data_IF_429812657756
#
_entry.id   IF_429812657756
#
_cell.length_a   1.000
_cell.length_b   1.000
_cell.length_c   1.000
_cell.angle_alpha   90.00
_cell.angle_beta   90.00
_cell.angle_gamma   90.00
#
_symmetry.space_group_name_H-M   'P 1'
#
loop_
_entity.id
_entity.type
_entity.pdbx_description
1 polymer ?
#
# COMPACT_ATOMS: atom_id res chain seq x y z
N UNK A 1 -11.57 13.43 8.65
CA UNK A 1 -12.55 13.39 8.57
C UNK A 1 -12.87 11.72 8.73
N UNK A 2 -12.15 11.02 9.07
CA UNK A 2 -11.88 9.64 9.47
C UNK A 2 -11.14 9.76 11.55
N UNK A 3 -11.99 9.09 11.86
CA UNK A 3 -11.10 9.39 12.98
C UNK A 3 -11.74 7.53 13.86
N UNK A 4 -10.63 7.46 14.62
CA UNK A 4 -10.59 6.42 15.48
C UNK A 4 -10.26 6.21 16.83
N UNK A 5 -10.19 6.35 17.59
CA UNK A 5 -10.08 6.33 18.67
C UNK A 5 -10.36 5.61 19.56
N UNK A 6 -8.77 5.37 20.50
CA UNK A 6 -8.68 4.01 21.35
C UNK A 6 -9.53 2.18 20.86
N UNK A 7 -9.66 2.03 19.06
CA UNK A 7 -10.46 1.06 19.00
C UNK A 7 -10.09 -0.37 19.12
N UNK A 8 -10.16 -1.22 19.85
CA UNK A 8 -10.59 -2.44 20.25
C UNK A 8 -10.96 -3.48 19.39
N UNK A 9 -10.59 -4.22 18.98
CA UNK A 9 -11.56 -5.70 18.26
C UNK A 9 -10.81 -7.29 18.86
N UNK A 10 -11.54 -7.80 19.58
CA UNK A 10 -11.08 -9.15 19.29
C UNK A 10 -11.94 -9.73 18.45
N UNK A 11 -11.39 -11.11 18.12
CA UNK A 11 -11.65 -12.41 18.23
C UNK A 11 -11.78 -13.38 18.63
N UNK A 12 -12.35 -13.90 19.34
CA UNK A 12 -12.24 -14.99 20.46
C UNK A 12 -10.69 -14.89 21.56
N UNK A 13 -9.91 -15.28 21.24
CA UNK A 13 -8.53 -14.95 22.33
C UNK A 13 -7.58 -14.09 21.50
N UNK A 14 -7.77 -14.11 20.01
CA UNK A 14 -7.10 -12.86 19.72
C UNK A 14 -7.36 -11.36 19.26
N UNK A 15 -6.51 -10.37 19.83
CA UNK A 15 -6.82 -9.71 19.72
C UNK A 15 -6.32 -9.07 18.21
N UNK A 16 -7.13 -8.34 17.62
CA UNK A 16 -7.15 -8.13 16.08
C UNK A 16 -6.87 -6.38 16.10
N UNK A 17 -7.15 -5.75 16.97
CA UNK A 17 -6.68 -3.97 17.19
C UNK A 17 -6.99 -3.93 18.68
N UNK A 18 -6.10 -2.88 18.81
CA UNK A 18 -5.40 -3.29 20.20
C UNK A 18 -5.33 -1.17 20.88
N UNK A 19 -6.64 -0.51 20.73
CA UNK A 19 -6.58 0.40 21.36
C UNK A 19 -5.64 1.49 20.06
N UNK A 20 -6.51 1.00 18.47
CA UNK A 20 -5.86 1.94 17.76
C UNK A 20 -6.68 3.69 17.74
N UNK A 21 -5.82 4.20 17.55
CA UNK A 21 -6.31 5.94 17.28
C UNK A 21 -5.50 6.18 15.74
N UNK A 22 -6.53 7.15 15.02
CA UNK A 22 -6.27 7.22 13.31
C UNK A 22 -6.56 8.07 13.51
N UNK A 23 -6.41 9.48 12.88
CA UNK A 23 -7.03 11.13 12.55
C UNK A 23 -6.84 11.07 10.92
N UNK A 24 -7.94 11.41 10.10
CA UNK A 24 -7.64 11.81 8.65
C UNK A 24 -8.28 13.07 8.62
N UNK A 25 -7.19 13.41 7.79
CA UNK A 25 -7.57 15.34 7.63
C UNK A 25 -8.78 15.03 5.72
N UNK A 26 -9.52 16.03 6.43
CA UNK A 26 -10.32 16.04 4.92
C UNK A 26 -9.72 16.31 3.75
N UNK A 27 -9.96 15.76 2.48
CA UNK A 27 -9.28 15.70 0.91
C UNK A 27 -8.15 15.46 1.15
N UNK A 28 -7.53 14.45 1.78
CA UNK A 28 -6.28 13.78 1.81
C UNK A 28 -6.19 12.25 1.92
N UNK A 29 -4.88 12.09 1.22
CA UNK A 29 -4.68 9.95 1.13
C UNK A 29 -3.87 9.58 2.47
N UNK A 30 -4.82 9.27 3.21
CA UNK A 30 -3.96 8.64 4.44
C UNK A 30 -3.85 7.30 3.61
N UNK A 31 -1.90 6.68 4.24
CA UNK A 31 -1.99 5.47 4.10
C UNK A 31 -1.96 4.93 5.41
N UNK A 32 -2.74 3.71 5.10
CA UNK A 32 -2.74 2.59 6.14
C UNK A 32 -1.53 1.19 5.74
N UNK A 33 -0.30 1.60 6.14
CA UNK A 33 0.40 0.19 5.58
C UNK A 33 0.79 -0.53 6.95
N UNK A 34 0.82 -1.93 6.51
CA UNK A 34 1.26 -2.75 7.26
C UNK A 34 1.59 -4.39 6.91
N UNK A 35 1.75 -5.20 7.81
CA UNK A 35 1.95 -7.12 7.07
C UNK A 35 0.48 -7.09 6.90
N UNK A 36 0.71 -8.35 6.69
CA UNK A 36 -0.83 -9.28 6.60
C UNK A 36 -1.08 -9.98 8.16
N UNK A 37 -1.94 -9.64 8.35
CA UNK A 37 -2.63 -9.89 9.38
C UNK A 37 -2.61 -8.50 10.40
N UNK A 38 -1.53 -7.89 10.15
CA UNK A 38 -1.64 -6.41 11.53
C UNK A 38 -2.75 -5.70 12.09
N UNK A 39 -3.99 -5.96 10.81
CA UNK A 39 -5.28 -5.03 11.55
C UNK A 39 -6.26 -4.35 10.13
N UNK A 40 -5.17 -4.37 9.29
CA UNK A 40 -5.86 -3.59 8.33
C UNK A 40 -7.52 -3.50 7.94
N UNK A 41 -7.66 -4.54 7.37
CA UNK A 41 -9.01 -5.25 6.68
C UNK A 41 -9.80 -5.14 8.19
N UNK A 42 -9.41 -5.48 9.22
CA UNK A 42 -9.93 -5.02 10.94
C UNK A 42 -10.60 -3.68 10.91
N UNK A 43 -9.38 -2.72 10.63
CA UNK A 43 -9.99 -1.06 10.38
C UNK A 43 -10.79 -1.31 9.59
N UNK A 44 -10.87 -1.59 8.24
CA UNK A 44 -11.54 -1.39 7.12
C UNK A 44 -13.34 -1.72 7.50
N UNK A 45 -13.18 -2.88 8.16
CA UNK A 45 -14.80 -3.77 8.47
C UNK A 45 -15.20 -2.83 9.85
N UNK A 46 -14.64 -1.99 10.50
CA UNK A 46 -14.88 -1.47 11.12
C UNK A 46 -15.61 0.22 10.81
N UNK A 47 -14.76 0.60 9.96
CA UNK A 47 -15.29 1.92 9.15
C UNK A 47 -16.45 1.68 8.46
N UNK A 48 -16.87 0.42 7.71
CA UNK A 48 -17.55 0.11 6.28
C UNK A 48 -18.82 -0.18 7.32
N UNK A 49 -18.88 0.06 9.25
CA UNK A 49 -19.98 -0.42 9.46
C UNK A 49 -20.12 -2.13 9.69
N UNK A 50 -19.58 -3.23 8.86
CA UNK A 50 -19.40 -4.29 8.73
C UNK A 50 -19.06 -5.13 10.13
N UNK A 51 -18.29 -4.84 11.23
CA UNK A 51 -18.03 -4.85 12.35
C UNK A 51 -18.15 -3.71 13.33
N UNK A 52 -18.79 -4.12 14.31
CA UNK A 52 -19.17 -3.09 15.40
C UNK A 52 -17.30 -3.39 16.73
N UNK A 53 -16.77 -2.67 16.43
CA UNK A 53 -15.87 -2.45 17.73
C UNK A 53 -16.22 -2.82 19.07
N UNK A 54 -15.31 -3.30 19.85
CA UNK A 54 -15.33 -4.41 21.27
C UNK A 54 -15.59 -2.35 22.57
N UNK A 55 -14.40 -2.00 22.13
CA UNK A 55 -13.92 -0.55 22.87
C UNK A 55 -13.75 0.71 21.47
N UNK A 56 -13.94 1.56 22.28
CA UNK A 56 -13.74 3.11 21.14
C UNK A 56 -14.49 2.97 20.75
N UNK A 57 -14.33 4.58 19.60
CA UNK A 57 -15.22 4.65 19.17
C UNK A 57 -14.67 5.31 17.60
N UNK A 58 -15.43 5.06 16.27
CA UNK A 58 -15.14 5.52 15.36
C UNK A 58 -15.92 6.16 14.10
N UNK A 59 -15.83 7.44 13.90
CA UNK A 59 -16.59 8.36 13.01
C UNK A 59 -15.99 8.52 11.49
N UNK A 60 -17.00 8.59 10.91
CA UNK A 60 -16.62 9.06 9.25
C UNK A 60 -17.88 9.58 8.91
N UNK A 61 -17.13 10.99 7.82
CA UNK A 61 -17.88 12.04 7.10
C UNK A 61 -18.52 12.31 8.99
N UNK A 62 -18.39 12.50 9.69
CA UNK A 62 -19.45 13.32 10.84
C UNK A 62 -19.69 12.19 11.57
N UNK A 63 -20.22 11.31 11.25
CA UNK A 63 -21.40 9.99 11.81
C UNK A 63 -20.34 9.00 12.07
N UNK A 64 -21.33 8.61 13.73
CA UNK A 64 -20.59 7.14 14.25
C UNK A 64 -20.88 6.19 13.72
N UNK A 65 -19.80 5.03 13.39
CA UNK A 65 -19.81 3.59 13.50
C UNK A 65 -21.22 2.78 14.08
N UNK A 66 -21.22 3.25 15.29
CA UNK A 66 -22.12 2.64 16.30
C UNK A 66 -23.45 3.00 16.42
N UNK A 67 -23.50 4.45 16.51
CA UNK A 67 -24.86 5.06 16.74
C UNK A 67 -25.60 5.58 15.16
N UNK A 68 -25.05 5.79 14.67
CA UNK A 68 -25.56 6.04 12.84
C UNK A 68 -24.67 5.49 11.69
N UNK A 69 -25.08 3.77 11.95
CA UNK A 69 -24.53 3.41 10.52
C UNK A 69 -24.69 3.39 9.65
N UNK A 70 -26.02 4.19 9.71
CA UNK A 70 -26.79 4.26 8.42
C UNK A 70 -26.49 5.55 7.50
N UNK A 71 -25.87 6.46 8.46
CA UNK A 71 -25.17 7.93 7.93
C UNK A 71 -23.57 7.71 7.48
N UNK A 72 -22.71 6.33 8.23
CA UNK A 72 -21.51 6.44 7.75
C UNK A 72 -21.98 5.97 6.04
N UNK A 73 -22.83 4.57 5.70
CA UNK A 73 -22.93 3.75 4.61
C UNK A 73 -22.89 4.78 3.77
N UNK A 74 -23.96 6.42 3.95
CA UNK A 74 -24.68 7.28 2.91
C UNK A 74 -22.96 8.44 2.40
N UNK A 75 -22.15 8.33 3.59
CA UNK A 75 -21.26 9.25 3.15
C UNK A 75 -19.88 8.61 2.95
N UNK A 76 -19.84 7.04 2.60
CA UNK A 76 -18.71 5.96 2.13
C UNK A 76 -18.79 5.82 0.72
N UNK A 77 -17.37 5.34 0.46
CA UNK A 77 -17.35 4.95 -0.97
C UNK A 77 -16.12 3.58 -0.18
N UNK A 78 -16.86 2.55 -0.77
CA UNK A 78 -15.46 1.39 -0.56
C UNK A 78 -15.26 0.48 -1.98
N UNK A 79 -14.01 0.23 -2.11
CA UNK A 79 -13.65 -0.69 -3.23
C UNK A 79 -12.74 -1.63 -2.29
N UNK A 80 -12.98 -3.19 -2.51
CA UNK A 80 -12.96 -3.96 -1.56
C UNK A 80 -11.88 -4.68 -2.16
N UNK A 81 -10.89 -5.82 -1.74
CA UNK A 81 -10.13 -6.32 -2.25
C UNK A 81 -9.95 -6.99 -3.05
N UNK A 82 -11.45 -7.94 -3.23
CA UNK A 82 -12.40 -7.81 -4.71
C UNK A 82 -12.54 -6.61 -5.34
N UNK A 83 -12.72 -6.49 -6.48
CA UNK A 83 -13.55 -6.09 -7.29
C UNK A 83 -15.57 -6.29 -7.27
N UNK A 84 -15.88 -5.43 -7.17
CA UNK A 84 -17.68 -6.00 -6.16
C UNK A 84 -17.84 -5.80 -7.88
N UNK A 85 -17.78 -5.89 -8.82
CA UNK A 85 -18.57 -5.97 -10.45
C UNK A 85 -18.99 -7.40 -10.62
N UNK A 86 -20.12 -7.01 -11.79
CA UNK A 86 -20.89 -8.30 -11.98
C UNK A 86 -20.37 -8.30 -13.15
N UNK A 87 -19.74 -9.67 -13.91
CA UNK A 87 -18.61 -10.37 -14.63
C UNK A 87 -19.78 -10.37 -16.12
N UNK A 88 -20.83 -10.44 -15.58
CA UNK A 88 -21.87 -10.62 -16.74
C UNK A 88 -22.76 -9.26 -16.75
N UNK A 89 -22.44 -8.20 -16.58
CA UNK A 89 -22.83 -7.16 -17.52
C UNK A 89 -21.82 -6.47 -17.61
N UNK A 90 -21.80 -5.00 -18.45
CA UNK A 90 -21.15 -4.17 -19.51
C UNK A 90 -20.53 -3.00 -18.36
N UNK A 91 -19.40 -2.61 -18.51
CA UNK A 91 -19.21 -1.71 -18.04
C UNK A 91 -20.11 -0.53 -17.71
N UNK A 92 -20.77 0.09 -18.46
CA UNK A 92 -22.32 1.01 -18.16
C UNK A 92 -23.02 0.53 -17.32
N UNK A 93 -23.70 -1.04 -17.72
CA UNK A 93 -24.39 -1.83 -16.75
C UNK A 93 -24.31 -1.72 -15.24
N UNK A 94 -22.73 -2.34 -14.83
CA UNK A 94 -22.42 -2.33 -13.57
C UNK A 94 -22.62 -0.78 -13.34
N UNK A 95 -22.07 0.40 -13.77
CA UNK A 95 -22.22 1.66 -13.38
C UNK A 95 -23.59 2.49 -12.79
N UNK A 96 -24.48 1.72 -14.22
CA UNK A 96 -25.68 2.19 -14.31
C UNK A 96 -26.91 1.72 -13.04
N UNK A 97 -26.24 0.38 -13.00
CA UNK A 97 -26.57 -0.93 -11.22
C UNK A 97 -26.49 0.07 -10.27
N UNK A 98 -25.21 0.10 -10.15
CA UNK A 98 -25.04 0.82 -8.46
C UNK A 98 -25.29 2.09 -8.32
N UNK A 99 -25.13 3.20 -9.28
CA UNK A 99 -25.77 4.39 -8.99
C UNK A 99 -27.69 4.14 -8.95
N UNK A 100 -28.31 3.36 -9.43
CA UNK A 100 -29.45 3.22 -9.47
C UNK A 100 -29.80 2.58 -7.91
N UNK A 101 -28.91 1.69 -7.33
CA UNK A 101 -29.24 1.06 -5.57
C UNK A 101 -29.01 2.65 -4.62
N UNK A 102 -27.94 3.51 -5.42
CA UNK A 102 -27.81 4.94 -4.33
C UNK A 102 -29.23 5.37 -4.98
N UNK A 103 -30.09 4.95 -5.22
CA UNK A 103 -31.62 5.80 -5.62
C UNK A 103 -31.91 7.11 -6.45
N UNK A 104 -30.44 7.23 -7.31
CA UNK A 104 -30.64 7.90 -8.03
C UNK A 104 -31.66 7.99 -9.68
N UNK A 105 -32.15 8.89 -10.06
CA UNK A 105 -33.30 8.64 -10.80
C UNK A 105 -32.40 7.97 -12.31
N UNK A 106 -33.24 7.38 -13.18
CA UNK A 106 -32.54 6.25 -14.08
C UNK A 106 -31.80 7.63 -15.21
N UNK A 107 -32.36 8.25 -15.48
CA UNK A 107 -31.29 9.42 -16.59
C UNK A 107 -30.48 9.81 -15.83
N UNK A 108 -29.96 10.21 -14.66
CA UNK A 108 -29.17 11.15 -13.95
C UNK A 108 -28.10 9.86 -13.25
N UNK A 109 -28.48 8.71 -13.46
CA UNK A 109 -27.62 7.57 -12.99
C UNK A 109 -27.02 7.36 -14.55
N UNK A 110 -27.84 7.00 -15.87
CA UNK A 110 -26.96 6.82 -17.12
C UNK A 110 -25.69 7.88 -17.26
N UNK A 111 -26.23 9.15 -16.73
CA UNK A 111 -25.10 10.58 -17.41
C UNK A 111 -23.80 9.94 -16.29
N UNK A 112 -24.31 9.91 -14.65
CA UNK A 112 -23.10 9.54 -14.06
C UNK A 112 -22.27 8.46 -14.34
N UNK A 113 -22.97 7.59 -14.79
CA UNK A 113 -21.94 6.18 -15.09
C UNK A 113 -21.24 6.66 -16.68
N UNK A 114 -21.56 7.58 -17.53
CA UNK A 114 -20.94 7.52 -18.57
C UNK A 114 -20.26 8.92 -18.43
N UNK A 115 -20.39 9.86 -17.25
CA UNK A 115 -19.03 10.57 -17.16
C UNK A 115 -17.75 9.83 -16.35
N UNK A 116 -18.18 8.42 -15.72
CA UNK A 116 -17.46 7.90 -15.00
C UNK A 116 -16.55 6.81 -15.28
N UNK A 117 -17.16 6.29 -17.01
CA UNK A 117 -16.18 5.94 -17.65
C UNK A 117 -15.34 6.49 -18.57
N UNK A 118 -15.97 7.64 -18.75
CA UNK A 118 -14.77 8.67 -19.42
C UNK A 118 -13.72 8.81 -18.31
N UNK A 119 -14.07 9.44 -16.84
CA UNK A 119 -12.61 9.66 -16.18
C UNK A 119 -12.23 8.55 -15.89
N UNK A 120 -12.25 7.26 -15.85
CA UNK A 120 -11.39 6.11 -15.46
C UNK A 120 -11.23 5.80 -16.73
N UNK A 121 -11.16 6.17 -18.13
CA UNK A 121 -11.12 5.92 -19.39
C UNK A 121 -11.33 4.31 -19.60
N UNK A 122 -12.59 3.67 -19.57
CA UNK A 122 -13.25 2.87 -19.80
C UNK A 122 -14.21 2.92 -20.96
N UNK A 123 -14.59 4.24 -21.96
CA UNK A 123 -15.13 4.41 -22.50
C UNK A 123 -15.37 3.54 -23.86
N UNK A 124 -13.72 2.98 -24.16
CA UNK A 124 -14.04 2.25 -25.45
C UNK A 124 -14.47 0.72 -25.16
N UNK A 125 -14.71 0.32 -24.32
CA UNK A 125 -15.06 -0.96 -23.97
C UNK A 125 -16.44 -1.03 -22.71
N UNK A 126 -16.84 -0.10 -22.71
CA UNK A 126 -17.99 0.03 -21.98
C UNK A 126 -19.33 -0.08 -22.22
N UNK A 127 -19.68 -0.47 -23.46
CA UNK A 127 -21.19 -0.89 -23.99
C UNK A 127 -20.81 -2.32 -24.76
N UNK A 128 -19.40 -2.40 -25.07
CA UNK A 128 -19.08 -3.49 -25.84
C UNK A 128 -18.82 -4.70 -25.76
N UNK A 129 -18.03 -4.88 -24.19
CA UNK A 129 -17.32 -6.16 -23.67
C UNK A 129 -17.99 -6.00 -22.45
N UNK A 130 -18.18 -7.33 -22.15
CA UNK A 130 -18.40 -7.63 -20.61
C UNK A 130 -17.66 -8.04 -19.03
N UNK A 131 -17.76 -6.79 -18.30
CA UNK A 131 -16.46 -7.15 -17.19
C UNK A 131 -15.76 -8.17 -16.58
N UNK A 132 -16.64 -9.24 -16.99
CA UNK A 132 -15.75 -10.55 -17.22
C UNK A 132 -14.47 -10.45 -18.35
N UNK A 133 -14.63 -10.21 -18.92
CA UNK A 133 -13.60 -10.46 -20.11
C UNK A 133 -12.97 -8.72 -20.15
N UNK A 134 -12.66 -7.87 -18.92
CA UNK A 134 -11.66 -6.92 -18.42
C UNK A 134 -10.66 -7.63 -18.21
N UNK A 135 -9.49 -6.76 -18.47
CA UNK A 135 -8.10 -6.72 -17.91
C UNK A 135 -8.09 -6.65 -16.25
N UNK A 136 -7.49 -7.24 -15.22
CA UNK A 136 -7.72 -6.75 -14.00
C UNK A 136 -7.35 -5.51 -13.68
N UNK A 137 -6.12 -4.60 -14.14
CA UNK A 137 -6.51 -3.35 -13.97
C UNK A 137 -8.09 -2.35 -14.42
N UNK A 138 -8.50 -2.94 -15.80
CA UNK A 138 -9.48 -2.28 -15.98
C UNK A 138 -11.00 -2.79 -15.10
N UNK A 139 -10.79 -4.23 -14.62
CA UNK A 139 -11.96 -4.46 -13.09
C UNK A 139 -11.75 -3.38 -12.03
N UNK A 140 -10.57 -3.30 -11.63
CA UNK A 140 -10.24 -2.40 -10.61
C UNK A 140 -10.22 -1.23 -10.86
N UNK A 141 -10.32 -0.51 -12.07
CA UNK A 141 -10.86 0.92 -12.36
C UNK A 141 -12.38 1.16 -12.40
N UNK A 142 -13.27 0.19 -12.77
CA UNK A 142 -14.92 -0.39 -13.33
C UNK A 142 -15.14 0.27 -11.62
N UNK A 143 -14.30 -1.08 -10.63
CA UNK A 143 -14.95 -0.82 -9.16
C UNK A 143 -14.48 0.36 -7.82
N UNK A 144 -13.33 0.73 -8.56
CA UNK A 144 -12.94 2.00 -8.32
C UNK A 144 -14.55 3.47 -8.56
N UNK A 145 -14.91 3.15 -9.55
CA UNK A 145 -15.87 3.90 -10.47
C UNK A 145 -16.99 4.45 -9.37
N UNK A 146 -17.32 2.72 -9.27
CA UNK A 146 -18.31 2.13 -8.70
C UNK A 146 -18.58 2.81 -7.13
N UNK A 147 -17.48 3.09 -6.94
CA UNK A 147 -17.01 3.52 -5.18
C UNK A 147 -17.37 4.67 -5.01
N UNK A 148 -17.20 5.39 -6.28
CA UNK A 148 -17.18 6.73 -6.19
C UNK A 148 -18.75 7.36 -6.93
N UNK A 149 -19.84 6.85 -7.21
CA UNK A 149 -20.92 6.48 -7.90
C UNK A 149 -21.70 8.02 -7.50
N UNK A 150 -21.65 7.56 -6.26
CA UNK A 150 -23.13 8.72 -5.24
C UNK A 150 -22.46 9.59 -4.59
N UNK A 151 -20.51 10.47 -5.10
CA UNK A 151 -20.02 11.16 -4.87
C UNK A 151 -19.30 11.30 -3.47
N UNK A 152 -19.16 10.63 -3.08
CA UNK A 152 -19.07 10.30 -1.10
C UNK A 152 -17.73 10.69 -0.59
N UNK A 153 -18.10 11.72 0.45
CA UNK A 153 -16.93 12.57 0.84
C UNK A 153 -15.98 11.95 1.45
N UNK A 154 -16.02 10.70 1.34
CA UNK A 154 -14.74 9.56 2.08
C UNK A 154 -14.56 8.18 1.11
N UNK A 155 -13.77 7.82 0.78
CA UNK A 155 -13.55 6.33 0.09
C UNK A 155 -12.27 5.56 0.76
N UNK A 156 -13.04 4.33 0.87
CA UNK A 156 -12.01 3.33 1.64
C UNK A 156 -11.11 2.21 0.19
N UNK A 157 -10.21 2.01 0.18
CA UNK A 157 -9.46 1.55 -0.53
C UNK A 157 -8.78 0.23 -0.15
N UNK A 158 -9.51 -1.24 0.03
CA UNK A 158 -8.52 -1.96 0.68
C UNK A 158 -7.73 -3.02 -0.05
N UNK A 159 -6.52 -2.85 -0.58
CA UNK A 159 -5.59 -3.04 -1.35
C UNK A 159 -5.58 -2.95 -2.35
N UNK A 160 -5.57 -1.67 -3.43
CA UNK A 160 -6.12 -1.55 -4.71
C UNK A 160 -5.62 -2.01 -5.99
N UNK A 161 -4.43 -2.41 -5.12
CA UNK A 161 -3.26 -2.86 -6.90
C UNK A 161 -2.75 -4.26 -6.25
N UNK A 162 -2.85 -5.23 -5.61
CA UNK A 162 -2.81 -6.24 -5.10
C UNK A 162 -3.30 -7.15 -6.62
N UNK A 163 -2.46 -7.90 -7.15
CA UNK A 163 -2.58 -8.72 -8.39
C UNK A 163 -2.59 -8.00 -9.37
N UNK A 164 -2.38 -6.32 -9.44
CA UNK A 164 -2.35 -6.25 -10.87
C UNK A 164 -0.75 -6.20 -11.21
N UNK A 165 -0.80 -6.30 -12.95
CA UNK A 165 0.62 -5.73 -13.44
C UNK A 165 0.93 -4.25 -13.10
N UNK A 166 2.45 -3.90 -13.74
CA UNK A 166 2.93 -2.59 -12.88
C UNK A 166 2.23 -1.62 -13.78
N UNK A 167 1.22 -2.13 -15.01
CA UNK A 167 0.61 -0.93 -15.83
C UNK A 167 -0.90 -0.50 -15.24
N UNK A 168 -1.23 -1.59 -14.94
CA UNK A 168 -2.67 -1.78 -14.09
C UNK A 168 -2.22 -0.78 -12.84
N UNK A 169 -0.88 -1.03 -11.62
CA UNK A 169 -0.90 -0.31 -10.88
C UNK A 169 -1.12 1.29 -10.98
N UNK A 170 -0.07 1.79 -12.32
CA UNK A 170 -0.04 3.27 -12.62
C UNK A 170 -1.42 3.57 -12.73
N UNK A 171 -1.98 3.02 -13.17
CA UNK A 171 -3.09 3.59 -13.87
C UNK A 171 -4.46 3.86 -13.16
N UNK A 172 -4.22 2.30 -11.65
CA UNK A 172 -4.95 2.75 -10.72
C UNK A 172 -4.40 4.03 -9.63
N UNK A 173 -3.21 4.01 -9.78
CA UNK A 173 -2.52 5.34 -9.03
C UNK A 173 -3.11 6.65 -9.49
N UNK A 174 -2.79 7.07 -10.50
CA UNK A 174 -3.65 8.04 -11.28
C UNK A 174 -5.40 8.32 -10.94
N UNK A 175 -5.85 7.09 -10.93
CA UNK A 175 -7.57 7.17 -10.84
C UNK A 175 -7.80 8.00 -9.29
N UNK A 176 -6.59 6.82 -8.31
CA UNK A 176 -6.32 7.49 -6.99
C UNK A 176 -6.05 9.04 -6.54
N UNK A 177 -5.41 9.51 -7.36
CA UNK A 177 -5.10 10.96 -7.69
C UNK A 177 -5.98 12.06 -7.70
N UNK A 178 -6.49 11.12 -8.65
CA UNK A 178 -7.73 12.34 -9.20
C UNK A 178 -9.22 12.16 -7.75
N UNK A 179 -9.01 11.18 -7.77
CA UNK A 179 -10.17 11.58 -6.09
C UNK A 179 -10.02 12.71 -5.59
N UNK A 180 -8.86 12.67 -5.34
CA UNK A 180 -8.16 14.00 -3.98
C UNK A 180 -8.02 15.06 -4.45
N UNK A 181 -7.89 15.18 -6.08
CA UNK A 181 -7.81 16.42 -6.55
C UNK A 181 -9.83 17.17 -6.69
N UNK A 182 -10.37 16.32 -6.38
CA UNK A 182 -11.62 16.35 -6.34
C UNK A 182 -12.44 16.95 -4.73
N UNK A 183 -11.45 16.78 -4.18
CA UNK A 183 -11.50 17.31 -2.34
C UNK A 183 -12.18 15.60 -1.70
N UNK A 184 -12.19 14.61 -2.51
CA UNK A 184 -12.61 13.43 -1.79
C UNK A 184 -11.15 13.02 -0.46
N UNK A 185 -12.17 12.35 0.62
CA UNK A 185 -10.88 11.72 1.57
C UNK A 185 -10.95 10.42 1.32
N UNK A 186 -9.24 9.99 1.23
CA UNK A 186 -8.90 8.58 0.93
C UNK A 186 -8.44 8.12 2.08
N UNK A 187 -8.93 6.83 2.20
CA UNK A 187 -8.29 5.71 3.26
C UNK A 187 -7.85 4.82 2.15
N UNK A 188 -6.09 4.28 2.23
CA UNK A 188 -5.97 3.51 1.43
C UNK A 188 -4.93 2.50 2.44
N UNK A 189 -5.80 1.11 2.16
CA UNK A 189 -4.89 0.61 2.99
C UNK A 189 -3.82 -0.69 2.01
N UNK A 190 -2.57 -0.97 2.33
CA UNK A 190 -1.58 -1.71 1.22
C UNK A 190 -0.33 -2.53 2.30
N UNK A 191 0.07 -3.24 1.78
CA UNK A 191 1.18 -4.16 1.71
C UNK A 191 2.43 -3.18 1.40
N UNK A 192 1.92 -2.26 0.39
CA UNK A 192 3.22 -2.21 -0.73
C UNK A 192 3.79 -0.68 -0.37
N UNK A 193 5.10 -0.77 -0.07
CA UNK A 193 5.59 0.77 0.58
C UNK A 193 5.57 1.46 -0.68
N UNK A 194 5.73 1.13 -1.43
CA UNK A 194 6.09 1.97 -2.91
C UNK A 194 4.85 2.42 -3.63
N UNK A 195 3.40 1.68 -3.38
CA UNK A 195 2.10 2.58 -3.18
C UNK A 195 1.89 3.52 -1.94
N UNK A 196 2.84 3.15 -0.75
CA UNK A 196 1.95 4.39 0.09
C UNK A 196 2.90 5.66 0.03
N UNK A 197 4.48 5.44 -0.54
CA UNK A 197 5.15 6.51 -0.96
C UNK A 197 4.62 7.81 -2.19
N UNK A 198 3.77 7.02 -3.13
CA UNK A 198 3.60 7.45 -4.36
C UNK A 198 2.30 8.12 -3.93
N UNK A 199 1.44 7.81 -3.30
CA UNK A 199 0.16 8.06 -3.19
C UNK A 199 -0.56 9.01 -1.67
N UNK A 200 0.31 7.86 -0.87
CA UNK A 200 -0.22 8.63 0.98
C UNK A 200 0.41 10.32 1.09
N UNK A 201 -0.48 11.03 1.47
CA UNK A 201 0.12 12.04 2.20
C UNK A 201 0.53 11.97 3.51
N UNK A 202 0.10 11.28 4.45
CA UNK A 202 0.18 10.73 5.43
C UNK A 202 0.20 8.70 5.53
N UNK A 203 1.02 8.49 6.36
CA UNK A 203 1.10 7.19 6.29
C UNK A 203 1.21 6.36 7.81
N UNK A 204 -0.07 5.82 8.14
CA UNK A 204 0.14 5.34 9.30
C UNK A 204 0.19 3.86 9.15
N UNK A 205 1.66 3.55 10.08
CA UNK A 205 2.38 1.68 10.36
C UNK A 205 1.55 1.44 11.31
N UNK A 206 0.48 0.08 10.50
CA UNK A 206 -0.05 -0.35 11.57
C UNK A 206 0.62 -1.76 11.67
N UNK A 207 1.32 -2.17 13.08
CA UNK A 207 1.47 -3.70 13.54
C UNK A 207 1.45 -4.28 14.84
N UNK A 208 0.77 -5.77 14.35
CA UNK A 208 -0.02 -6.42 15.81
C UNK A 208 -1.20 -5.68 16.27
N UNK A 209 -2.18 -5.00 15.49
CA UNK A 209 -3.49 -4.02 15.61
C UNK A 209 -2.90 -2.60 16.74
N UNK A 210 -1.74 -2.36 16.41
CA UNK A 210 -1.52 -0.89 16.82
C UNK A 210 -0.86 -0.12 15.57
N UNK A 211 -1.27 1.00 15.99
CA UNK A 211 -0.84 2.08 15.22
C UNK A 211 0.86 2.35 16.01
N UNK A 212 1.92 2.02 15.01
CA UNK A 212 3.45 2.04 15.56
C UNK A 212 4.05 3.37 15.08
N UNK A 213 3.26 3.87 13.89
CA UNK A 213 4.42 5.52 13.85
C UNK A 213 3.11 5.75 12.81
N UNK A 214 3.08 7.00 12.33
CA UNK A 214 2.63 8.26 12.08
C UNK A 214 3.36 9.11 11.53
N UNK A 215 3.24 9.79 10.08
CA UNK A 215 3.17 11.02 9.69
C UNK A 215 3.53 11.19 8.04
N UNK A 216 4.08 12.06 7.50
CA UNK A 216 4.30 11.84 6.11
C UNK A 216 6.05 10.80 5.98
N UNK A 217 5.95 10.45 4.77
CA UNK A 217 6.68 9.47 3.92
C UNK A 217 8.10 9.99 4.21
N UNK A 218 8.30 11.68 4.29
CA UNK A 218 9.60 12.14 4.40
C UNK A 218 9.49 12.24 6.32
N UNK A 219 8.83 12.15 7.14
CA UNK A 219 9.01 12.51 7.82
C UNK A 219 9.18 11.13 8.97
N UNK A 220 8.60 9.76 8.36
CA UNK A 220 9.11 8.13 8.68
C UNK A 220 10.58 7.99 8.38
N UNK A 221 11.18 8.05 6.97
CA UNK A 221 12.18 8.17 6.73
C UNK A 221 13.23 8.49 7.56
N UNK A 222 12.79 9.73 8.04
CA UNK A 222 13.94 10.38 8.70
C UNK A 222 14.15 10.11 10.36
N UNK A 223 12.80 9.38 10.51
CA UNK A 223 13.00 8.38 12.38
C UNK A 223 13.89 7.95 12.33
N UNK A 224 13.65 6.65 11.16
CA UNK A 224 15.01 5.37 10.61
C UNK A 224 16.36 5.40 10.81
N UNK A 225 17.16 6.75 9.96
CA UNK A 225 18.09 7.40 9.70
C UNK A 225 18.42 8.66 9.00
N UNK A 226 19.30 9.42 8.85
CA UNK A 226 19.72 10.32 7.95
C UNK A 226 19.34 9.66 6.52
N UNK A 227 20.13 10.51 5.17
CA UNK A 227 20.93 10.00 4.53
C UNK A 227 21.61 8.88 4.42
N UNK A 228 22.21 8.10 3.45
CA UNK A 228 23.21 7.46 3.20
C UNK A 228 24.13 7.33 2.17
N UNK A 229 25.32 7.24 2.05
CA UNK A 229 26.29 7.34 0.71
C UNK A 229 27.01 6.15 0.48
N UNK A 230 26.25 5.74 -0.49
CA UNK A 230 26.89 4.26 -0.40
C UNK A 230 28.20 4.72 -1.79
N UNK A 231 28.88 3.56 -1.44
CA UNK A 231 30.49 3.78 -2.60
C UNK A 231 30.84 2.35 -2.88
N UNK A 232 30.40 2.36 -4.28
CA UNK A 232 31.43 1.03 -5.19
C UNK A 232 32.42 1.17 -5.22
N UNK A 233 33.82 0.27 -4.56
CA UNK A 233 34.88 0.64 -5.13
C UNK A 233 35.22 -0.05 -6.28
N UNK A 234 36.27 0.09 -7.47
CA UNK A 234 36.42 0.08 -8.78
C UNK A 234 37.57 -1.70 -8.28
N UNK A 235 37.81 -1.76 -6.94
CA UNK A 235 38.66 -3.02 -6.72
C UNK A 235 38.23 -3.28 -5.22
N UNK A 236 37.66 -4.85 -5.09
CA UNK A 236 37.50 -5.33 -4.17
C UNK A 236 38.11 -4.89 -2.91
N UNK A 237 39.96 -5.51 -3.21
CA UNK A 237 41.10 -5.41 -2.29
C UNK A 237 41.19 -3.77 -1.53
N UNK A 238 40.71 -2.79 -2.13
CA UNK A 238 40.91 -1.80 -1.23
C UNK A 238 39.30 -2.18 -0.18
N UNK A 239 38.97 -2.29 0.04
CA UNK A 239 37.92 -2.35 0.66
C UNK A 239 38.27 -2.10 2.19
N UNK A 240 39.54 -2.56 2.92
CA UNK A 240 40.12 -2.02 4.26
C UNK A 240 40.44 -1.07 3.88
N UNK A 241 41.15 -0.62 3.47
CA UNK A 241 41.85 0.64 2.97
C UNK A 241 41.09 1.68 3.21
N UNK A 242 39.92 1.40 2.43
CA UNK A 242 39.03 2.24 2.46
C UNK A 242 38.37 3.12 3.77
N UNK A 243 37.70 1.02 4.31
CA UNK A 243 37.11 1.46 5.50
C UNK A 243 38.59 2.57 7.02
N UNK A 244 39.77 2.25 6.83
CA UNK A 244 40.64 2.94 7.87
C UNK A 244 41.10 4.53 7.26
N UNK A 245 40.57 4.78 5.76
CA UNK A 245 41.02 6.08 4.90
C UNK A 245 39.56 7.03 5.83
N UNK A 246 38.23 6.39 5.39
CA UNK A 246 36.97 7.13 6.03
C UNK A 246 36.83 6.86 8.09
N UNK A 247 37.58 6.18 8.08
CA UNK A 247 37.71 5.79 9.65
C UNK A 247 38.50 6.94 10.53
N UNK A 248 39.47 7.18 9.79
CA UNK A 248 40.64 8.40 10.50
C UNK A 248 39.48 9.78 10.00
N UNK A 249 39.25 9.53 8.98
CA UNK A 249 38.46 10.77 8.97
C UNK A 249 37.21 11.19 9.58
N UNK A 250 36.72 10.31 10.34
CA UNK A 250 35.48 10.37 11.21
C UNK A 250 34.46 10.27 10.61
N UNK A 251 34.66 9.26 9.82
CA UNK A 251 33.37 8.68 8.79
C UNK A 251 33.41 7.10 8.70
N UNK A 252 32.17 6.56 9.69
CA UNK A 252 32.35 5.35 10.14
C UNK A 252 31.04 4.33 8.84
N UNK A 253 31.98 3.30 8.37
CA UNK A 253 31.54 2.92 6.93
C UNK A 253 31.33 1.39 7.45
N UNK A 254 30.37 0.72 6.92
CA UNK A 254 29.96 -0.72 7.12
C UNK A 254 30.16 -1.09 5.58
N UNK A 255 31.05 -2.12 6.03
CA UNK A 255 31.33 -2.61 4.14
C UNK A 255 29.91 -4.22 4.36
N UNK A 256 29.67 -3.94 2.86
CA UNK A 256 28.86 -4.94 2.69
C UNK A 256 29.76 -6.34 2.27
N UNK A 257 29.56 -7.55 3.46
CA UNK A 257 30.72 -8.71 3.00
C UNK A 257 30.32 -9.72 1.54
N UNK A 258 29.86 -9.65 0.93
CA UNK A 258 29.10 -9.79 -0.34
C UNK A 258 29.31 -8.79 -1.65
N UNK A 259 29.65 -7.83 -1.64
CA UNK A 259 30.19 -7.01 -2.55
C UNK A 259 31.63 -6.14 -2.37
N UNK A 260 31.56 -5.06 -3.36
CA UNK A 260 32.49 -3.88 -3.42
C UNK A 260 32.42 -2.28 -2.84
N UNK A 261 31.27 -3.11 -2.06
CA UNK A 261 30.11 -1.36 -1.68
C UNK A 261 30.45 -1.52 0.17
N UNK A 262 30.42 0.17 0.65
CA UNK A 262 30.66 0.86 1.61
C UNK A 262 29.30 1.58 1.58
N UNK A 263 28.36 1.30 2.73
CA UNK A 263 27.92 2.32 3.44
C UNK A 263 27.90 3.16 4.66
N UNK A 264 27.71 4.36 4.67
CA UNK A 264 28.03 5.36 5.57
C UNK A 264 26.89 6.47 5.91
N UNK A 265 26.52 6.83 6.71
CA UNK A 265 25.78 7.96 7.18
C UNK A 265 26.10 9.13 6.76
N UNK A 266 25.09 10.06 5.95
CA UNK A 266 25.14 11.33 5.56
C UNK A 266 24.67 12.12 5.72
N UNK A 267 25.32 12.76 7.07
CA UNK A 267 24.32 13.64 7.85
C UNK A 267 24.32 15.39 7.39
N UNK A 268 25.30 15.42 6.00
CA UNK A 268 25.04 16.53 5.64
C UNK A 268 24.87 16.57 3.53
N UNK A 269 24.45 15.58 3.66
CA UNK A 269 23.99 15.18 2.13
C UNK A 269 24.91 15.36 1.23
N UNK A 270 24.87 16.21 0.71
CA UNK A 270 25.44 16.65 -0.78
C UNK A 270 26.91 16.60 -0.40
N UNK A 271 26.79 17.72 0.14
CA UNK A 271 28.21 18.64 1.05
C UNK A 271 29.22 16.95 1.61
N UNK A 272 28.24 15.97 2.18
CA UNK A 272 28.74 14.61 3.12
C UNK A 272 29.44 13.79 1.85
N UNK A 273 28.66 13.56 0.62
CA UNK A 273 29.56 12.93 -0.33
C UNK A 273 30.57 13.52 -1.17
N UNK A 274 30.94 15.05 -1.23
CA UNK A 274 31.86 15.55 -1.55
C UNK A 274 33.35 15.19 -0.98
N UNK A 275 33.29 15.56 0.41
CA UNK A 275 33.65 14.86 1.54
C UNK A 275 34.63 13.67 1.40
N UNK A 276 33.44 12.48 1.94
CA UNK A 276 33.91 11.44 1.70
C UNK A 276 34.65 11.12 0.18
N UNK A 277 34.42 11.25 -0.91
CA UNK A 277 35.26 11.25 -2.44
C UNK A 277 36.40 11.91 -2.32
N UNK A 278 36.57 12.88 -1.66
CA UNK A 278 37.99 13.77 -1.28
C UNK A 278 38.63 12.79 -0.66
N UNK A 279 38.22 12.32 0.37
CA UNK A 279 38.85 11.12 1.74
C UNK A 279 39.88 10.02 0.56
N UNK A 280 39.08 9.51 -0.15
CA UNK A 280 38.93 8.05 -0.61
C UNK A 280 40.30 8.30 -1.97
N UNK A 281 40.05 9.62 -2.55
CA UNK A 281 40.76 9.99 -3.77
C UNK A 281 42.30 10.41 -3.06
N UNK A 282 42.18 11.22 -1.60
CA UNK A 282 43.30 11.08 -1.09
C UNK A 282 44.11 10.31 -0.43
N UNK A 283 43.60 9.09 -0.43
CA UNK A 283 43.95 7.73 -0.05
C UNK A 283 44.71 6.67 -1.48
N UNK A 284 44.34 7.13 -2.87
CA UNK A 284 44.81 6.53 -3.64
C UNK A 284 43.56 5.47 -4.05
N UNK A 285 42.13 5.34 -3.11
CA UNK A 285 41.47 4.64 -3.66
C UNK A 285 40.59 4.85 -5.26
N UNK A 286 40.24 4.19 -5.90
CA UNK A 286 39.65 4.75 -6.88
C UNK A 286 37.85 3.78 -6.34
N UNK A 287 36.98 4.81 -6.87
CA UNK A 287 35.59 4.80 -7.07
C UNK A 287 35.48 4.15 -8.19
N UNK A 288 34.39 3.29 -8.44
CA UNK A 288 33.35 3.28 -9.50
C UNK A 288 31.99 3.87 -9.45
N UNK A 289 31.14 3.31 -8.60
CA UNK A 289 29.94 4.79 -8.18
C UNK A 289 30.04 5.31 -7.30
N UNK A 290 29.46 6.42 -7.19
CA UNK A 290 29.22 6.77 -5.38
C UNK A 290 27.74 7.32 -5.30
N UNK A 291 26.44 7.26 -4.59
CA UNK A 291 25.41 7.71 -4.20
C UNK A 291 25.03 8.26 -3.09
N UNK A 292 24.29 9.26 -2.96
CA UNK A 292 23.29 9.63 -1.99
C UNK A 292 21.99 8.94 -1.93
N UNK A 293 22.49 8.00 -1.26
CA UNK A 293 20.93 7.29 -0.91
C UNK A 293 19.89 7.97 0.16
N UNK A 294 18.75 8.19 -0.22
CA UNK A 294 17.96 8.44 1.39
C UNK A 294 17.30 7.34 1.77
N UNK A 295 17.08 7.24 2.84
CA UNK A 295 16.08 5.65 3.66
C UNK A 295 14.43 5.62 3.03
N UNK A 296 14.76 3.95 2.29
CA UNK A 296 13.81 3.89 1.77
C UNK A 296 12.46 3.52 2.87
N UNK A 297 11.26 3.35 2.49
CA UNK A 297 10.17 3.12 3.52
C UNK A 297 10.35 1.39 3.64
N UNK A 298 10.96 0.80 3.29
CA UNK A 298 11.48 -0.87 3.73
C UNK A 298 12.71 -1.09 5.01
N UNK A 299 13.41 0.35 4.95
CA UNK A 299 14.27 0.38 6.61
C UNK A 299 13.28 1.04 7.26
N UNK A 300 12.09 1.76 6.72
CA UNK A 300 11.53 2.59 7.97
C UNK A 300 10.62 1.14 8.94
N UNK A 301 10.18 0.59 7.68
CA UNK A 301 9.48 -0.70 7.97
C UNK A 301 10.17 -1.75 8.88
N UNK A 302 11.56 -2.19 8.37
CA UNK A 302 12.23 -2.97 9.23
C UNK A 302 12.30 -2.22 10.39
N UNK A 303 13.14 -1.30 10.54
CA UNK A 303 13.35 -0.24 11.89
C UNK A 303 12.38 -0.46 13.06
N UNK A 304 10.81 -0.28 12.34
CA UNK A 304 9.80 0.11 13.59
C UNK A 304 9.11 -1.44 13.98
N UNK A 305 9.29 -2.64 12.99
CA UNK A 305 8.31 -3.90 13.07
C UNK A 305 9.53 -5.08 13.39
N UNK A 306 10.68 -4.90 12.92
CA UNK A 306 11.74 -5.59 13.35
C UNK A 306 11.76 -7.21 12.12
N UNK A 307 10.25 -7.22 11.43
CA UNK A 307 10.48 -7.73 10.24
C UNK A 307 10.70 -7.42 8.88
N UNK A 308 11.33 -8.00 7.90
CA UNK A 308 11.11 -7.69 6.57
C UNK A 308 10.11 -7.61 6.24
N UNK A 309 10.32 -6.63 4.77
CA UNK A 309 8.58 -6.58 3.88
C UNK A 309 8.11 -7.78 2.98
N UNK A 310 7.25 -7.70 2.65
CA UNK A 310 7.08 -9.25 1.62
C UNK A 310 7.86 -9.16 0.54
N UNK A 311 7.75 -7.72 0.19
CA UNK A 311 8.71 -7.20 -1.33
C UNK A 311 10.33 -7.84 -0.97
N UNK A 312 10.66 -8.08 0.07
CA UNK A 312 12.08 -8.01 0.41
C UNK A 312 12.46 -9.76 0.34
N UNK A 313 11.57 -10.79 0.34
CA UNK A 313 11.72 -12.30 0.12
C UNK A 313 11.41 -11.82 -1.06
N UNK A 314 12.62 -12.71 -1.39
CA UNK A 314 12.66 -13.40 -2.91
C UNK A 314 11.07 -13.89 -3.16
N UNK A 315 10.67 -14.37 -3.57
CA UNK A 315 9.44 -16.01 -4.21
C UNK A 315 10.82 -17.03 -4.56
N UNK A 316 10.66 -17.68 -3.83
CA UNK A 316 11.26 -19.26 -3.78
C UNK A 316 10.09 -19.58 -5.23
N UNK A 317 10.70 -20.24 -6.04
CA UNK A 317 10.13 -20.80 -7.34
C UNK A 317 9.65 -22.13 -6.60
N UNK A 318 7.87 -22.06 -6.90
CA UNK A 318 6.74 -22.83 -7.01
C UNK A 318 7.48 -24.13 -7.24
N UNK A 319 7.77 -24.88 -6.56
CA UNK A 319 8.28 -26.43 -6.75
C UNK A 319 6.94 -27.34 -6.84
N UNK A 320 6.55 -27.27 -8.20
CA UNK A 320 5.41 -28.16 -8.31
C UNK A 320 5.19 -29.90 -7.24
N UNK A 321 4.45 -29.83 -6.57
CA UNK A 321 4.18 -31.10 -6.11
C UNK A 321 4.12 -31.98 -7.12
N UNK A 322 4.77 -32.81 -6.71
CA UNK A 322 5.05 -34.26 -7.89
C UNK A 322 3.06 -34.57 -6.67
N UNK A 323 2.42 -34.90 -7.67
CA UNK A 323 1.26 -35.93 -7.32
C UNK A 323 1.93 -37.36 -7.46
N UNK A 324 2.23 -38.17 -6.15
CA UNK A 324 2.25 -39.18 -6.14
C UNK A 324 0.54 -39.66 -6.11
N UNK A 325 0.32 -40.43 -7.52
CA UNK A 325 -0.77 -41.26 -7.93
C UNK A 325 -0.23 -42.64 -7.43
N UNK A 326 -1.33 -42.83 -6.59
CA UNK A 326 -1.07 -44.46 -6.13
C UNK A 326 -1.38 -45.36 -6.80
N UNK A 327 -0.61 -46.20 -6.96
CA UNK A 327 -0.77 -47.23 -7.30
C UNK A 327 -0.75 -48.02 -6.25
N UNK A 328 -2.52 -48.89 -6.20
CA UNK A 328 -2.71 -50.00 -6.33
C UNK A 328 -3.90 -50.63 -5.61
N UNK A 329 -4.68 -51.11 -6.29
CA UNK A 329 -5.47 -51.84 -5.80
C UNK A 329 -6.67 -52.55 -6.66
N UNK A 330 -5.86 -53.45 -7.50
CA UNK A 330 -6.97 -54.42 -8.45
C UNK A 330 -6.42 -56.04 -7.44
N UNK A 331 -7.17 -56.27 -7.01
CA UNK A 331 -7.65 -58.35 -6.87
C UNK A 331 -8.91 -57.84 -5.64
N UNK A 332 -10.18 -57.97 -6.37
CA UNK A 332 -10.78 -59.30 -5.76
C UNK A 332 -12.43 -58.89 -6.00
N UNK A 333 -12.68 -59.67 -7.31
CA UNK A 333 -14.09 -60.26 -7.40
C UNK A 333 -14.08 -61.75 -8.16
N UNK A 334 -14.15 -62.48 -7.30
CA UNK A 334 -14.96 -63.85 -7.85
C UNK A 334 -15.48 -64.48 -6.17
N UNK A 335 -16.87 -63.98 -5.26
CA UNK A 335 -17.74 -65.27 -5.71
C UNK A 335 -19.13 -64.45 -4.99
#
# INVERSE_FOLDING_TARGET
MISLRGVVKHYGDRTALDGVDLEVPAGTVQGLLGPNGAGKTTIVRVLTTLLAPDRGDALVAGSSVRTDPAGVRRGLGVSGQYAAVDEKLTGFENLHMVARLYGMPRRAAAGRARELLHDFRLDDVADSLLAGQYSGGMRRRLDLAGAVIARPPVVILDEPTTGLDPRGRRDTWDAVTSLTDDGVTVLLTTQYLEEADQLADSIAVIDHGRIVADGTAAALKKRVGGSRIDITLADASDGAAAQDALARAGHDAEPDERSRRLTLAADDGGPGLSRVLTVLERAGIDVEEAALRRPTLDEVFLGLTGEPTPETVPEEPDTPRAHRVGADESAEVAR
#
